data_IF_413383768618
#
_entry.id   IF_413383768618
#
_cell.length_a   1.000
_cell.length_b   1.000
_cell.length_c   1.000
_cell.angle_alpha   90.00
_cell.angle_beta   90.00
_cell.angle_gamma   90.00
#
_symmetry.space_group_name_H-M   'P 1'
#
loop_
_entity.id
_entity.type
_entity.pdbx_description
1 polymer ?
#
# COMPACT_ATOMS: atom_id res chain seq x y z
N UNK A 1 -7.38 57.45 -7.50
CA UNK A 1 -7.85 56.42 -8.03
C UNK A 1 -6.57 55.63 -8.17
N UNK A 2 -5.46 54.99 -7.41
CA UNK A 2 -4.30 54.15 -7.65
C UNK A 2 -4.29 53.24 -6.55
N UNK A 3 -4.85 52.87 -5.80
CA UNK A 3 -5.07 51.89 -4.39
C UNK A 3 -5.80 49.95 -4.95
N UNK A 4 -6.38 50.21 -6.34
CA UNK A 4 -6.86 48.96 -6.81
C UNK A 4 -6.52 48.34 -7.20
N UNK A 5 -4.80 48.49 -7.78
CA UNK A 5 -3.68 47.86 -8.34
C UNK A 5 -3.29 46.53 -7.89
N UNK A 6 -2.42 46.41 -6.74
CA UNK A 6 -2.07 45.91 -5.00
C UNK A 6 -2.80 44.69 -4.38
N UNK A 7 -4.44 44.61 -4.67
CA UNK A 7 -5.45 43.57 -3.85
C UNK A 7 -5.00 42.44 -4.65
N UNK A 8 -5.32 42.51 -6.32
CA UNK A 8 -5.40 41.50 -7.08
C UNK A 8 -4.24 40.52 -6.97
N UNK A 9 -3.34 40.52 -6.59
CA UNK A 9 -2.15 39.75 -6.25
C UNK A 9 -2.22 38.29 -5.29
N UNK A 10 -2.81 39.57 -3.74
CA UNK A 10 -2.78 38.59 -2.79
C UNK A 10 -3.52 37.94 -2.71
N UNK A 11 -5.26 37.98 -3.40
CA UNK A 11 -6.19 37.09 -3.46
C UNK A 11 -6.14 36.25 -4.67
N UNK A 12 -5.05 36.21 -5.46
CA UNK A 12 -4.43 34.92 -6.24
C UNK A 12 -3.80 33.99 -5.84
N UNK A 13 -2.89 34.64 -5.02
CA UNK A 13 -1.61 34.25 -4.17
C UNK A 13 -2.57 32.90 -2.66
N UNK A 14 -3.77 33.37 -1.80
CA UNK A 14 -4.44 32.48 -1.03
C UNK A 14 -5.44 31.87 -1.97
N UNK A 15 -5.74 31.81 -2.98
CA UNK A 15 -6.55 30.77 -3.71
C UNK A 15 -5.62 29.73 -4.18
N UNK A 16 -4.40 30.38 -4.69
CA UNK A 16 -3.68 29.06 -5.20
C UNK A 16 -3.28 28.04 -3.62
N UNK A 17 -3.23 28.04 -2.54
CA UNK A 17 -2.92 27.14 -1.73
C UNK A 17 -3.87 26.40 -1.11
N UNK A 18 -5.43 26.73 -1.62
CA UNK A 18 -6.42 26.15 -1.13
C UNK A 18 -6.32 24.78 -2.54
N UNK A 19 -5.94 24.82 -3.55
CA UNK A 19 -5.88 23.84 -4.40
C UNK A 19 -5.05 22.96 -4.37
N UNK A 20 -3.89 22.90 -3.56
CA UNK A 20 -2.76 21.91 -3.66
C UNK A 20 -2.86 21.08 -2.17
N UNK A 21 -3.93 21.71 -1.17
CA UNK A 21 -4.16 20.51 0.15
C UNK A 21 -5.31 19.52 -0.49
N UNK A 22 -5.31 18.68 -1.05
CA UNK A 22 -5.94 17.29 -1.05
C UNK A 22 -5.57 16.69 0.52
N UNK A 23 -6.27 17.21 1.72
CA UNK A 23 -5.85 15.77 3.22
C UNK A 23 -5.92 14.20 2.34
N UNK A 24 -4.78 13.02 2.21
CA UNK A 24 -5.05 12.32 1.99
C UNK A 24 -6.17 11.38 2.98
N UNK A 25 -7.02 10.63 2.74
CA UNK A 25 -7.09 9.57 3.78
C UNK A 25 -6.80 8.80 3.66
N UNK A 26 -6.47 8.53 4.97
CA UNK A 26 -6.30 6.95 5.18
C UNK A 26 -7.00 5.71 5.62
N UNK A 27 -5.73 4.46 4.74
CA UNK A 27 -6.54 3.00 5.37
C UNK A 27 -6.59 2.67 6.21
N UNK A 28 -7.28 2.93 7.48
CA UNK A 28 -6.96 2.24 8.67
C UNK A 28 -6.50 1.24 9.24
N UNK A 29 -7.10 -0.06 8.37
CA UNK A 29 -6.50 -1.19 8.14
C UNK A 29 -7.16 -1.93 7.44
N UNK A 30 -6.39 -3.18 6.89
CA UNK A 30 -7.18 -4.15 6.00
C UNK A 30 -8.64 -4.66 6.30
N UNK A 31 -8.87 -4.72 7.60
CA UNK A 31 -10.23 -5.52 8.29
C UNK A 31 -11.17 -4.64 7.59
N UNK A 32 -10.97 -2.98 8.10
CA UNK A 32 -12.43 -1.99 7.24
C UNK A 32 -11.74 -1.69 5.74
N UNK A 33 -10.38 -2.25 4.76
CA UNK A 33 -10.92 -2.25 3.80
C UNK A 33 -11.76 -3.43 2.82
N UNK A 34 -11.55 -4.08 3.68
CA UNK A 34 -11.96 -5.70 3.15
C UNK A 34 -13.91 -5.45 3.68
N UNK A 35 -14.20 -4.87 4.49
CA UNK A 35 -15.76 -4.31 4.80
C UNK A 35 -16.48 -3.55 4.09
N UNK A 36 -15.28 -2.98 3.39
CA UNK A 36 -16.33 -1.60 2.30
C UNK A 36 -16.33 -2.24 0.95
N UNK A 37 -16.03 -3.58 0.87
CA UNK A 37 -16.40 -3.96 -0.17
C UNK A 37 -18.33 -4.48 -0.62
N UNK A 38 -18.30 -4.11 -2.09
CA UNK A 38 -19.58 -4.21 -2.78
C UNK A 38 -19.51 -5.19 -3.81
N UNK A 39 -20.36 -6.06 -3.21
CA UNK A 39 -19.98 -7.40 -4.03
C UNK A 39 -20.46 -7.27 -5.74
N UNK A 40 -20.07 -7.89 -6.19
CA UNK A 40 -20.89 -7.59 -7.54
C UNK A 40 -22.03 -7.98 -7.92
N UNK A 41 -22.31 -9.05 -6.70
CA UNK A 41 -23.64 -10.16 -6.81
C UNK A 41 -24.67 -10.10 -6.02
N UNK A 42 -26.03 -10.16 -6.64
CA UNK A 42 -26.69 -9.89 -5.24
C UNK A 42 -26.35 -11.35 -4.72
N UNK A 43 -26.13 -11.14 -3.46
CA UNK A 43 -26.48 -12.66 -2.13
C UNK A 43 -27.74 -12.42 -1.16
N UNK A 44 -27.80 -13.44 -1.37
CA UNK A 44 -28.69 -13.45 0.20
C UNK A 44 -28.48 -13.09 1.31
N UNK A 45 -27.15 -13.32 1.69
CA UNK A 45 -25.96 -12.65 2.55
C UNK A 45 -24.59 -12.80 2.12
N UNK A 46 -23.89 -12.33 2.70
CA UNK A 46 -22.48 -12.58 3.28
C UNK A 46 -21.63 -12.14 4.12
N UNK A 47 -20.93 -12.81 4.50
CA UNK A 47 -20.53 -12.66 5.98
C UNK A 47 -18.19 -12.58 5.56
N UNK A 48 -17.91 -11.44 5.84
CA UNK A 48 -16.46 -11.06 6.37
C UNK A 48 -16.14 -12.03 7.93
N UNK A 49 -15.19 -13.00 7.39
CA UNK A 49 -14.70 -13.09 8.63
C UNK A 49 -12.92 -13.03 8.70
N UNK A 50 -12.28 -13.10 9.54
CA UNK A 50 -11.20 -12.37 10.11
C UNK A 50 -10.64 -13.85 10.96
N UNK A 51 -9.92 -14.77 10.97
CA UNK A 51 -9.82 -16.11 11.97
C UNK A 51 -8.07 -15.46 12.22
N UNK A 52 -7.84 -15.60 13.68
CA UNK A 52 -7.04 -15.65 14.34
C UNK A 52 -6.66 -16.61 15.54
N UNK A 53 -5.62 -17.08 15.40
CA UNK A 53 -5.20 -17.96 16.24
C UNK A 53 -6.52 -19.17 16.31
N UNK A 54 -7.19 -19.42 15.39
CA UNK A 54 -8.25 -20.60 15.23
C UNK A 54 -9.70 -19.76 15.65
N UNK A 55 -9.42 -19.27 16.20
CA UNK A 55 -10.41 -17.37 16.71
C UNK A 55 -11.75 -17.25 15.38
N UNK A 56 -12.54 -17.15 15.36
CA UNK A 56 -13.25 -16.23 14.10
C UNK A 56 -13.93 -14.93 14.74
N UNK A 57 -13.87 -14.46 13.46
CA UNK A 57 -14.56 -13.00 14.11
C UNK A 57 -15.52 -12.33 13.09
N UNK A 58 -16.62 -12.26 13.10
CA UNK A 58 -17.29 -11.72 11.62
C UNK A 58 -17.09 -10.33 12.01
N UNK A 59 -16.31 -9.37 10.67
CA UNK A 59 -16.09 -8.53 10.48
C UNK A 59 -16.82 -7.17 10.27
N UNK A 60 -17.64 -7.97 8.79
CA UNK A 60 -18.66 -7.16 8.53
C UNK A 60 -19.89 -8.61 8.22
N UNK A 61 -21.27 -8.49 8.15
CA UNK A 61 -22.31 -9.42 7.90
C UNK A 61 -23.33 -8.50 6.61
N UNK A 62 -23.45 -8.69 6.27
CA UNK A 62 -24.83 -8.47 4.94
C UNK A 62 -25.59 -9.34 4.55
N UNK A 63 -26.81 -8.75 4.27
CA UNK A 63 -28.56 -9.67 4.19
C UNK A 63 -28.40 -10.54 5.78
N UNK A 64 -29.35 -11.58 5.16
CA UNK A 64 -29.96 -12.32 6.31
C UNK A 64 -29.53 -13.33 6.25
N UNK A 65 -28.68 -13.42 7.52
CA UNK A 65 -27.15 -14.13 7.90
C UNK A 65 -28.43 -15.34 8.45
N UNK A 66 -27.66 -16.66 7.90
CA UNK A 66 -27.76 -17.94 8.25
C UNK A 66 -26.91 -18.93 8.80
N UNK A 67 -26.74 -19.68 9.31
CA UNK A 67 -25.62 -20.85 10.03
C UNK A 67 -24.65 -21.21 8.76
N UNK A 68 -23.57 -21.17 9.18
CA UNK A 68 -22.51 -21.60 8.16
C UNK A 68 -21.16 -22.24 9.28
N UNK A 69 -20.62 -23.07 8.11
CA UNK A 69 -19.47 -23.80 8.91
C UNK A 69 -18.26 -22.81 8.85
N UNK A 70 -17.52 -22.84 9.72
CA UNK A 70 -16.25 -22.38 10.00
C UNK A 70 -15.19 -22.81 9.20
N UNK A 71 -14.30 -22.10 8.13
CA UNK A 71 -12.91 -22.53 8.04
C UNK A 71 -11.97 -22.04 8.68
N UNK A 72 -10.81 -22.83 8.21
CA UNK A 72 -9.66 -23.36 8.77
C UNK A 72 -8.15 -22.95 7.86
N UNK A 73 -8.95 -22.10 6.64
CA UNK A 73 -7.76 -21.53 6.08
C UNK A 73 -8.53 -20.65 5.16
N UNK A 74 -8.00 -19.43 4.50
CA UNK A 74 -8.29 -18.35 3.89
C UNK A 74 -7.07 -17.74 3.45
N UNK A 75 -7.40 -16.73 2.80
CA UNK A 75 -6.40 -15.80 1.80
C UNK A 75 -6.09 -14.86 3.22
N UNK A 76 -4.56 -14.04 2.55
CA UNK A 76 -4.11 -12.67 3.57
C UNK A 76 -4.03 -12.19 2.50
N UNK A 77 -3.56 -10.39 2.74
CA UNK A 77 -3.48 -9.67 1.88
C UNK A 77 -2.36 -9.01 2.56
N UNK A 78 -1.93 -9.80 3.66
CA UNK A 78 -0.42 -9.19 4.54
C UNK A 78 0.22 -10.51 4.78
N UNK A 79 1.31 -11.18 4.28
CA UNK A 79 1.72 -12.02 5.31
C UNK A 79 2.05 -12.16 6.74
N UNK A 80 1.18 -12.98 7.33
CA UNK A 80 1.12 -12.69 8.74
C UNK A 80 1.01 -14.20 8.97
N UNK A 81 1.88 -14.88 10.58
CA UNK A 81 1.44 -16.45 10.59
C UNK A 81 0.37 -16.76 11.65
N UNK A 82 -0.53 -17.39 11.21
CA UNK A 82 -1.34 -17.62 12.38
C UNK A 82 -3.09 -16.74 11.74
N UNK A 83 -3.07 -16.06 11.04
CA UNK A 83 -4.37 -15.28 10.51
C UNK A 83 -4.53 -15.69 9.55
N UNK A 84 -5.93 -15.34 8.79
CA UNK A 84 -6.30 -15.25 7.36
C UNK A 84 -7.74 -14.90 7.55
N UNK A 85 -8.12 -13.94 5.93
CA UNK A 85 -9.32 -14.22 6.12
C UNK A 85 -10.53 -15.31 5.01
N UNK A 86 -12.01 -15.38 5.08
CA UNK A 86 -13.02 -15.56 4.31
C UNK A 86 -13.94 -15.41 4.48
N UNK A 87 -14.52 -15.63 3.36
CA UNK A 87 -16.05 -14.77 2.60
C UNK A 87 -16.63 -15.69 2.74
N UNK A 88 -17.98 -16.03 3.46
CA UNK A 88 -18.99 -16.71 3.21
C UNK A 88 -20.22 -16.69 2.73
N UNK A 89 -20.65 -16.55 1.78
CA UNK A 89 -22.08 -16.08 0.97
C UNK A 89 -22.98 -16.89 0.83
N UNK A 90 -24.40 -16.57 0.37
CA UNK A 90 -24.85 -17.07 -0.12
C UNK A 90 -25.68 -16.92 -1.20
N UNK A 91 -26.35 -17.42 -2.26
CA UNK A 91 -27.20 -16.73 -3.48
C UNK A 91 -28.30 -18.46 -3.72
N UNK A 92 -28.95 -17.99 -4.40
CA UNK A 92 -30.26 -18.67 -4.15
C UNK A 92 -30.21 -19.61 -3.16
N UNK A 93 -29.76 -19.42 -1.63
CA UNK A 93 -30.06 -20.31 -0.68
C UNK A 93 -28.78 -21.40 -0.59
N UNK A 94 -28.15 -21.52 -1.35
CA UNK A 94 -27.01 -22.26 -1.95
C UNK A 94 -25.74 -21.83 -1.10
N UNK A 95 -24.67 -22.04 -0.15
CA UNK A 95 -23.95 -21.23 0.65
C UNK A 95 -22.53 -21.59 0.17
N UNK A 96 -21.50 -20.46 0.19
CA UNK A 96 -20.34 -20.45 -0.91
C UNK A 96 -18.99 -19.93 -0.18
N UNK A 97 -17.70 -20.31 -0.07
CA UNK A 97 -16.88 -19.52 0.51
C UNK A 97 -15.98 -18.88 -0.39
N UNK A 98 -14.82 -18.03 0.03
CA UNK A 98 -13.80 -16.99 -0.49
C UNK A 98 -13.03 -17.80 0.21
N UNK A 99 -11.82 -18.33 0.26
CA UNK A 99 -10.56 -18.75 0.97
C UNK A 99 -9.08 -18.26 0.05
N UNK A 100 -9.28 -17.69 -1.02
CA UNK A 100 -8.46 -17.72 -2.12
C UNK A 100 -8.52 -16.27 -2.42
N UNK A 101 -7.36 -15.66 -2.46
CA UNK A 101 -7.17 -14.46 -3.06
C UNK A 101 -7.31 -13.96 -4.32
N UNK A 102 -7.67 -14.70 -5.24
CA UNK A 102 -7.57 -14.72 -6.76
C UNK A 102 -9.16 -14.64 -6.71
N UNK A 103 -10.00 -15.39 -5.71
CA UNK A 103 -11.40 -15.59 -5.89
C UNK A 103 -12.15 -14.29 -5.40
N UNK A 104 -11.29 -13.48 -4.58
CA UNK A 104 -11.77 -12.03 -4.28
C UNK A 104 -12.33 -11.19 -5.49
N UNK A 105 -11.47 -11.29 -6.35
CA UNK A 105 -11.45 -10.58 -7.75
C UNK A 105 -12.93 -10.99 -7.98
N UNK A 106 -13.08 -11.40 -8.44
CA UNK A 106 -14.77 -11.61 -9.03
C UNK A 106 -16.06 -11.56 -7.94
N UNK A 107 -15.47 -11.80 -6.60
CA UNK A 107 -16.36 -11.02 -5.79
C UNK A 107 -16.45 -9.41 -5.72
N UNK A 108 -15.69 -8.97 -5.93
CA UNK A 108 -15.77 -7.56 -5.99
C UNK A 108 -16.50 -6.81 -7.18
N UNK A 109 -15.49 -7.11 -8.26
CA UNK A 109 -16.27 -7.33 -9.31
C UNK A 109 -16.06 -5.59 -9.94
N UNK A 110 -16.86 -4.85 -9.91
CA UNK A 110 -16.61 -3.54 -10.33
C UNK A 110 -15.72 -2.68 -9.20
N UNK A 111 -15.48 -1.28 -9.60
CA UNK A 111 -14.21 -0.65 -8.17
C UNK A 111 -15.76 0.85 -7.79
N UNK A 112 -16.28 0.59 -6.82
CA UNK A 112 -17.58 1.29 -6.63
C UNK A 112 -16.74 2.54 -5.54
N UNK A 113 -15.82 2.35 -4.65
CA UNK A 113 -15.07 3.03 -3.72
C UNK A 113 -13.23 2.83 -4.07
N UNK A 114 -12.41 3.39 -2.68
CA UNK A 114 -11.11 4.09 -3.01
C UNK A 114 -10.83 2.23 -2.35
N UNK A 115 -11.60 2.07 -1.39
CA UNK A 115 -10.89 0.49 -1.14
C UNK A 115 -11.03 -0.44 -2.05
N UNK A 116 -12.31 -0.48 -2.79
CA UNK A 116 -12.00 -1.02 -3.93
C UNK A 116 -11.20 -1.18 -4.95
N UNK A 117 -10.23 -0.17 -5.26
CA UNK A 117 -9.57 0.65 -5.50
C UNK A 117 -8.05 -0.05 -5.15
N UNK A 118 -8.04 0.34 -4.28
CA UNK A 118 -6.88 -0.21 -3.34
C UNK A 118 -6.66 -1.97 -3.34
N UNK A 119 -7.90 -2.57 -2.90
CA UNK A 119 -8.04 -4.28 -3.10
C UNK A 119 -7.59 -4.75 -4.82
N UNK A 120 -7.93 -3.88 -5.35
CA UNK A 120 -7.35 -4.11 -7.31
C UNK A 120 -5.77 -4.16 -7.36
N UNK A 121 -5.39 -2.98 -6.74
CA UNK A 121 -4.00 -2.93 -6.47
C UNK A 121 -3.12 -4.46 -6.02
N UNK A 122 -3.81 -4.64 -4.75
CA UNK A 122 -3.40 -5.42 -4.11
C UNK A 122 -3.26 -7.11 -4.60
N UNK A 123 -4.66 -7.08 -5.32
CA UNK A 123 -4.62 -8.38 -6.25
C UNK A 123 -3.25 -7.97 -7.25
N UNK A 124 -2.19 -7.15 -7.76
CA UNK A 124 -1.68 -7.09 -8.42
C UNK A 124 -0.31 -7.08 -7.66
N UNK A 125 -0.32 -7.09 -6.36
CA UNK A 125 1.14 -7.38 -5.54
C UNK A 125 1.53 -6.29 -4.94
N UNK A 126 0.35 -4.83 -4.91
CA UNK A 126 0.58 -3.99 -3.81
C UNK A 126 0.35 -4.44 -2.17
N UNK A 127 0.48 -3.22 -1.68
CA UNK A 127 0.64 -3.59 -0.13
C UNK A 127 -0.20 -2.48 0.40
N UNK A 128 -1.07 -2.19 1.16
CA UNK A 128 -1.46 -1.74 2.29
C UNK A 128 -0.78 -1.53 3.27
N UNK A 129 0.36 -1.23 3.56
CA UNK A 129 1.13 -1.01 4.47
C UNK A 129 0.94 -0.17 5.71
N UNK A 130 0.36 -1.15 6.55
CA UNK A 130 -0.38 -0.07 8.22
C UNK A 130 0.53 0.28 8.83
N UNK A 131 1.83 -0.23 8.42
CA UNK A 131 3.09 0.65 9.51
C UNK A 131 3.20 1.50 9.13
N UNK A 132 3.36 1.81 7.55
CA UNK A 132 3.41 3.62 6.90
C UNK A 132 2.22 3.90 6.66
N UNK A 133 1.23 4.22 7.40
CA UNK A 133 -0.07 4.92 6.50
C UNK A 133 0.04 5.68 5.96
N UNK A 134 1.15 7.24 6.29
CA UNK A 134 1.61 8.43 5.69
C UNK A 134 2.10 8.16 4.22
N UNK A 135 2.61 6.84 4.24
CA UNK A 135 3.37 6.84 2.50
C UNK A 135 2.45 6.05 1.83
N UNK A 136 2.44 4.90 2.58
CA UNK A 136 1.76 3.44 1.54
C UNK A 136 0.53 2.54 2.05
N UNK A 137 -0.70 3.32 3.02
CA UNK A 137 -1.55 3.04 2.95
C UNK A 137 -2.77 4.17 3.39
N UNK A 138 -2.70 5.52 2.14
CA UNK A 138 -3.65 6.35 2.56
C UNK A 138 -3.89 6.61 0.60
N UNK A 139 -4.44 7.18 0.46
CA UNK A 139 -5.16 7.59 -1.20
C UNK A 139 -6.01 9.46 -0.86
N UNK A 140 -5.94 9.84 -2.37
CA UNK A 140 -7.10 11.36 -2.23
C UNK A 140 -7.65 10.46 -3.26
N UNK A 141 -9.23 11.69 -4.05
CA UNK A 141 -9.49 10.99 -4.66
C UNK A 141 -9.88 12.53 -5.94
N UNK A 142 -10.46 12.54 -6.91
CA UNK A 142 -11.38 13.56 -7.58
C UNK A 142 -12.28 12.87 -7.92
N UNK A 143 -12.92 13.90 -8.95
CA UNK A 143 -14.40 13.51 -9.97
C UNK A 143 -14.00 12.07 -10.75
N UNK A 144 -13.10 12.14 -11.59
CA UNK A 144 -12.32 10.65 -12.41
C UNK A 144 -11.48 9.39 -11.93
N UNK A 145 -11.03 9.83 -10.85
CA UNK A 145 -9.84 9.05 -10.34
C UNK A 145 -9.95 8.40 -8.58
N UNK A 146 -9.65 7.71 -8.35
CA UNK A 146 -8.82 7.09 -7.11
C UNK A 146 -7.03 7.49 -7.33
N UNK A 147 -6.38 8.13 -6.34
CA UNK A 147 -5.04 7.87 -6.46
C UNK A 147 -4.44 7.44 -4.96
N UNK A 148 -3.67 6.25 -4.91
CA UNK A 148 -3.55 5.54 -3.91
C UNK A 148 -2.12 5.24 -3.94
N UNK A 149 -1.63 5.79 -2.60
CA UNK A 149 -0.30 5.50 -1.95
C UNK A 149 -0.17 4.42 -1.27
N UNK A 150 0.32 2.99 -1.79
CA UNK A 150 0.47 1.97 -1.67
C UNK A 150 2.21 0.98 -2.00
N UNK A 151 2.35 0.63 -0.77
CA UNK A 151 3.71 -0.25 -0.88
C UNK A 151 3.37 -1.33 -1.52
N UNK A 152 4.93 -1.36 -2.40
CA UNK A 152 5.05 -2.95 -2.91
C UNK A 152 7.21 -3.22 -2.44
N UNK A 153 7.01 -4.73 -2.57
CA UNK A 153 7.82 -5.27 -2.03
C UNK A 153 8.86 -5.35 -3.58
N UNK A 154 9.72 -4.64 -3.65
CA UNK A 154 10.68 -4.63 -4.80
C UNK A 154 12.06 -5.14 -5.06
N UNK A 155 11.97 -6.11 -3.92
CA UNK A 155 13.35 -6.58 -3.17
C UNK A 155 13.11 -7.70 -2.42
N UNK A 156 12.92 -8.64 -3.05
CA UNK A 156 13.30 -10.11 -1.28
C UNK A 156 14.66 -10.16 -0.82
N UNK A 157 16.01 -9.77 -1.58
CA UNK A 157 17.07 -9.87 -1.01
C UNK A 157 17.83 -9.10 -1.20
N UNK A 158 19.33 -8.76 -0.94
CA UNK A 158 19.86 -7.75 -0.90
C UNK A 158 20.45 -6.19 -1.55
N UNK A 159 19.90 -5.61 -1.13
CA UNK A 159 19.00 -4.82 0.31
C UNK A 159 17.56 -5.59 -0.12
N UNK A 160 16.80 -5.52 1.01
CA UNK A 160 15.48 -6.12 1.39
C UNK A 160 14.88 -4.28 1.14
N UNK A 161 13.58 -4.05 -0.41
CA UNK A 161 13.27 -2.97 -0.61
C UNK A 161 12.00 -3.29 -0.60
N UNK A 162 11.24 -2.41 -0.08
CA UNK A 162 9.55 -1.54 -0.43
C UNK A 162 10.02 -0.02 -0.73
N UNK A 163 9.39 0.03 -1.46
CA UNK A 163 8.94 1.46 -2.49
C UNK A 163 7.95 1.78 -2.47
N UNK A 164 7.24 3.10 -2.14
CA UNK A 164 6.13 3.37 -2.24
C UNK A 164 5.75 3.75 -3.81
N UNK A 165 4.10 3.60 -3.77
CA UNK A 165 3.68 4.52 -5.34
C UNK A 165 3.04 4.44 -5.23
N UNK A 166 1.84 5.61 -6.48
CA UNK A 166 1.03 6.40 -6.22
C UNK A 166 0.53 5.92 -7.41
N UNK A 167 -0.84 4.92 -7.65
CA UNK A 167 -1.48 3.91 -8.41
C UNK A 167 -2.83 5.14 -8.94
N UNK A 168 -2.98 5.28 -10.26
CA UNK A 168 -4.20 6.14 -10.59
C UNK A 168 -5.27 5.09 -10.69
N UNK A 169 -6.46 4.61 -10.40
CA UNK A 169 -7.23 3.89 -11.21
C UNK A 169 -8.65 4.94 -11.16
N UNK A 170 -9.21 4.50 -12.58
CA UNK A 170 -9.81 5.33 -13.41
C UNK A 170 -11.51 4.91 -12.69
N UNK A 171 -12.56 6.06 -12.15
CA UNK A 171 -13.78 5.23 -11.77
C UNK A 171 -14.75 4.95 -13.05
N UNK A 172 -14.32 5.46 -14.31
CA UNK A 172 -15.07 5.26 -15.20
C UNK A 172 -14.31 3.82 -15.86
N UNK A 173 -13.13 3.79 -15.74
CA UNK A 173 -12.55 2.16 -16.62
C UNK A 173 -12.45 0.87 -15.61
N UNK A 174 -12.68 1.39 -14.16
CA UNK A 174 -12.47 0.56 -13.65
C UNK A 174 -11.26 -0.42 -13.45
N UNK A 175 -9.81 0.48 -13.81
CA UNK A 175 -8.39 0.04 -14.07
C UNK A 175 -7.31 1.06 -13.74
N UNK A 176 -6.53 0.33 -13.31
CA UNK A 176 -5.10 0.86 -13.13
C UNK A 176 -4.97 1.91 -14.88
N UNK A 177 -4.40 3.12 -14.84
CA UNK A 177 -4.66 4.16 -15.55
C UNK A 177 -3.13 4.21 -15.58
N UNK A 178 -2.40 4.79 -14.09
CA UNK A 178 -1.42 4.93 -14.28
C UNK A 178 -0.52 4.54 -13.16
N UNK A 179 1.11 4.13 -13.00
CA UNK A 179 1.73 4.04 -11.67
C UNK A 179 3.07 4.76 -11.54
N UNK A 180 3.27 5.64 -10.76
CA UNK A 180 4.33 6.45 -10.26
C UNK A 180 4.89 5.75 -9.23
N UNK A 181 6.45 5.65 -9.21
CA UNK A 181 7.10 5.11 -8.12
C UNK A 181 7.44 6.25 -7.39
N UNK A 182 7.56 6.25 -6.11
CA UNK A 182 7.94 7.70 -5.48
C UNK A 182 9.22 7.57 -4.56
N UNK A 183 9.70 6.19 -4.64
CA UNK A 183 11.07 5.89 -4.17
C UNK A 183 11.20 4.81 -3.21
N UNK A 184 12.36 4.45 -2.26
CA UNK A 184 12.38 3.01 -1.08
C UNK A 184 12.07 4.06 -0.02
N UNK A 185 10.89 3.14 0.88
CA UNK A 185 10.84 3.49 2.35
C UNK A 185 11.02 2.83 3.29
N UNK A 186 11.28 1.39 2.47
CA UNK A 186 12.04 0.22 3.58
C UNK A 186 13.50 -0.29 2.69
N UNK A 187 14.47 0.44 3.07
CA UNK A 187 15.96 -0.31 2.72
C UNK A 187 16.98 -1.05 3.36
N UNK A 188 16.74 -2.76 3.68
CA UNK A 188 17.41 -3.17 4.69
C UNK A 188 18.97 -3.80 4.07
N UNK A 189 19.85 -3.55 4.20
CA UNK A 189 21.24 -3.88 3.90
C UNK A 189 21.16 -5.42 5.33
N UNK A 190 21.36 -6.70 4.96
CA UNK A 190 22.25 -7.45 5.98
C UNK A 190 23.42 -7.33 6.10
N UNK A 191 24.51 -8.27 6.89
CA UNK A 191 25.89 -8.41 7.03
C UNK A 191 27.00 -8.87 5.24
N UNK A 192 25.80 -9.53 5.09
CA UNK A 192 26.27 -10.35 3.74
C UNK A 192 26.03 -10.02 2.34
N UNK A 193 25.25 -8.50 1.96
CA UNK A 193 25.06 -7.91 1.18
C UNK A 193 26.52 -7.22 0.70
N UNK A 194 26.89 -7.42 -0.93
CA UNK A 194 28.02 -7.28 -0.87
C UNK A 194 27.86 -5.46 -1.29
N UNK A 195 26.44 -5.21 -1.90
CA UNK A 195 26.71 -3.85 -1.96
C UNK A 195 26.26 -2.77 -0.45
N UNK A 196 26.43 -3.76 0.47
CA UNK A 196 25.93 -2.81 2.05
C UNK A 196 26.72 -1.77 2.02
N UNK A 197 26.53 -0.30 1.68
CA UNK A 197 26.61 0.86 2.51
C UNK A 197 28.43 1.25 3.17
N UNK A 198 28.09 0.48 4.62
CA UNK A 198 28.44 0.21 5.43
C UNK A 198 30.08 -0.64 5.20
N UNK A 199 29.83 -1.34 4.69
CA UNK A 199 31.51 -1.93 4.03
C UNK A 199 32.28 -1.36 3.14
N UNK A 200 31.45 -0.81 1.89
CA UNK A 200 32.06 0.05 1.07
C UNK A 200 33.04 1.67 1.80
N UNK A 201 32.24 1.73 2.90
CA UNK A 201 32.92 3.12 3.62
C UNK A 201 34.41 2.41 4.31
N UNK A 202 34.22 1.15 4.92
CA UNK A 202 35.14 0.23 5.36
C UNK A 202 36.52 -0.29 4.32
N UNK A 203 36.22 -0.45 2.98
CA UNK A 203 37.29 -0.66 2.37
C UNK A 203 38.19 0.29 1.81
N UNK A 204 37.08 1.78 1.43
CA UNK A 204 37.97 2.88 1.02
C UNK A 204 38.39 3.72 2.63
N UNK A 205 38.09 3.53 3.91
CA UNK A 205 38.94 3.84 5.05
C UNK A 205 40.29 3.22 5.21
N UNK A 206 40.44 1.64 4.67
CA UNK A 206 41.32 0.76 4.43
C UNK A 206 42.24 1.57 3.68
N UNK A 207 41.73 1.64 2.26
CA UNK A 207 42.82 2.05 1.29
C UNK A 207 43.08 3.45 1.48
N UNK A 208 42.65 4.09 1.79
CA UNK A 208 43.47 5.82 2.58
C UNK A 208 44.40 5.50 3.69
N UNK A 209 44.26 4.70 4.69
CA UNK A 209 45.48 4.34 5.75
C UNK A 209 47.31 4.12 4.97
N UNK A 210 46.97 3.50 4.06
CA UNK A 210 48.30 2.96 3.69
C UNK A 210 49.01 4.51 2.79
N UNK A 211 50.44 4.97 3.60
CA UNK A 211 51.40 5.55 3.20
C UNK A 211 51.56 7.15 3.72
N UNK A 212 51.77 7.36 4.66
CA UNK A 212 52.74 9.01 4.77
C UNK A 212 54.06 9.14 3.31
N UNK A 213 53.68 9.50 2.57
CA UNK A 213 54.82 10.04 1.66
C UNK A 213 56.02 10.13 2.72
N UNK A 214 57.08 9.59 2.49
CA UNK A 214 58.12 9.50 2.96
C UNK A 214 58.84 11.07 2.59
N UNK A 215 59.10 12.18 3.18
CA UNK A 215 59.89 12.95 2.18
C UNK A 215 61.22 12.84 2.00
N UNK A 216 61.53 13.26 1.08
CA UNK A 216 63.29 12.67 0.54
C UNK A 216 64.15 13.48 1.12
N UNK A 217 64.70 13.19 2.20
CA UNK A 217 66.36 13.62 2.86
C UNK A 217 67.18 14.68 1.76
N UNK A 218 67.16 15.84 2.25
CA UNK A 218 68.35 16.28 1.33
C UNK A 218 69.23 15.70 1.77
N UNK A 219 70.04 15.57 1.11
CA UNK A 219 71.79 15.61 0.68
C UNK A 219 72.58 17.11 0.95
N UNK A 220 73.00 17.02 2.17
CA UNK A 220 74.20 18.21 2.31
C UNK A 220 74.94 17.86 1.17
N UNK A 221 75.67 19.18 0.68
CA UNK A 221 76.89 19.29 0.02
C UNK A 221 78.82 19.61 1.20
#
# INVERSE_FOLDING_TARGET
MKILKNTGVLVLMFFSVFVFSQEKKKFTNVQNVLAKIIPNDKFDFWVLVYNSYGKNQEVKASGTKKDYLPQFSGFDLTPSKDTFFYIVNSKGGKISYITELKDLKPFIGDIDNAEEAALSAVLEGYIIDEEFVDLAANYYQDAKNYYLDLGKVTSKECPYQKKHFTITVSKSAGKIENIKENGSYIELYNKKCINNPRLLKLEKKEETKDDPKKQPAKKRK
#
